data_IF_170233377787
#
_entry.id   IF_170233377787
#
_cell.length_a   1.000
_cell.length_b   1.000
_cell.length_c   1.000
_cell.angle_alpha   90.00
_cell.angle_beta   90.00
_cell.angle_gamma   90.00
#
_symmetry.space_group_name_H-M   'P 1'
#
loop_
_entity.id
_entity.type
_entity.pdbx_description
1 polymer ?
#
# COMPACT_ATOMS: atom_id res chain seq x y z
N UNK A 1 23.21 16.52 -12.94
CA UNK A 1 21.83 16.80 -12.00
C UNK A 1 21.51 15.56 -11.76
N UNK A 2 21.78 15.21 -10.36
CA UNK A 2 21.18 14.01 -9.64
C UNK A 2 19.56 14.43 -9.76
N UNK A 3 19.29 13.14 -10.17
CA UNK A 3 17.47 13.69 -9.72
C UNK A 3 17.01 13.09 -8.78
N UNK A 4 16.78 13.57 -7.45
CA UNK A 4 16.79 13.53 -6.35
C UNK A 4 15.51 12.52 -6.45
N UNK A 5 15.52 11.19 -6.50
CA UNK A 5 14.10 10.38 -6.51
C UNK A 5 12.86 10.96 -5.42
N UNK A 6 11.65 12.08 -5.85
CA UNK A 6 10.82 12.40 -4.67
C UNK A 6 11.11 11.07 -4.29
N UNK A 7 10.56 10.91 -3.19
CA UNK A 7 9.69 9.95 -2.36
C UNK A 7 8.18 10.18 -2.93
N UNK A 8 7.82 9.52 -3.43
CA UNK A 8 6.19 10.06 -4.31
C UNK A 8 5.32 8.89 -2.98
N UNK A 9 4.29 9.53 -2.74
CA UNK A 9 3.54 9.19 -1.55
C UNK A 9 1.99 9.07 -2.98
N UNK A 10 1.39 8.03 -2.48
CA UNK A 10 0.76 7.01 -3.55
C UNK A 10 -0.69 6.64 -2.60
N UNK A 11 -1.51 6.96 -2.68
CA UNK A 11 -2.90 6.32 -1.69
C UNK A 11 -3.38 5.76 -2.55
N UNK A 12 -3.89 4.32 -1.61
CA UNK A 12 -4.63 3.43 -2.81
C UNK A 12 -5.81 2.91 -2.09
N UNK A 13 -6.67 2.56 -2.58
CA UNK A 13 -8.05 2.15 -1.82
C UNK A 13 -8.19 0.86 -2.51
N UNK A 14 -8.57 -0.08 -1.78
CA UNK A 14 -8.71 -1.60 -2.24
C UNK A 14 -9.24 -2.66 -0.94
N UNK A 15 -10.30 -3.39 -1.36
CA UNK A 15 -10.63 -4.48 0.12
C UNK A 15 -8.65 -5.25 0.03
N UNK A 16 -9.41 -6.49 1.10
CA UNK A 16 -8.41 -7.04 1.79
C UNK A 16 -8.11 -7.80 0.99
N UNK A 17 -9.45 -8.59 0.04
CA UNK A 17 -9.26 -9.43 -0.98
C UNK A 17 -8.68 -9.20 -2.50
N UNK A 18 -8.42 -8.22 -2.43
CA UNK A 18 -7.84 -7.51 -3.84
C UNK A 18 -6.18 -7.97 -3.13
N UNK A 19 -5.99 -7.60 -1.95
CA UNK A 19 -4.85 -7.40 -1.77
C UNK A 19 -4.05 -9.13 -1.67
N UNK A 20 -5.02 -9.79 -0.67
CA UNK A 20 -4.59 -11.77 -0.87
C UNK A 20 -4.59 -11.69 -2.36
N UNK A 21 -5.21 -11.61 -3.37
CA UNK A 21 -5.23 -11.54 -4.98
C UNK A 21 -3.73 -10.86 -5.50
N UNK A 22 -3.49 -10.07 -4.85
CA UNK A 22 -2.17 -9.60 -5.44
C UNK A 22 -2.71 -8.31 -6.76
N UNK A 23 -3.90 -7.54 -6.66
CA UNK A 23 -4.09 -7.61 -7.60
C UNK A 23 -3.75 -5.63 -7.72
N UNK A 24 -3.25 -5.23 -6.55
CA UNK A 24 -2.45 -3.87 -5.91
C UNK A 24 -1.50 -4.06 -6.37
N UNK A 25 -0.90 -3.00 -6.99
CA UNK A 25 0.19 -2.40 -8.11
C UNK A 25 0.82 -0.86 -7.30
N UNK A 26 1.77 -0.72 -7.40
CA UNK A 26 2.47 0.35 -7.52
C UNK A 26 2.02 1.74 -8.64
N UNK A 27 1.82 2.27 -8.38
CA UNK A 27 1.21 3.48 -9.39
C UNK A 27 2.32 4.11 -10.08
N UNK A 28 3.72 4.10 -9.23
CA UNK A 28 4.45 4.71 -10.03
C UNK A 28 5.28 3.59 -10.50
N UNK A 29 5.61 2.41 -10.37
CA UNK A 29 6.47 1.54 -11.36
C UNK A 29 5.87 0.40 -11.69
N UNK A 30 4.48 0.65 -11.58
CA UNK A 30 3.72 -1.00 -11.95
C UNK A 30 3.97 -2.14 -11.36
N UNK A 31 4.72 -2.33 -10.18
CA UNK A 31 4.73 -3.40 -9.81
C UNK A 31 3.85 -3.96 -8.89
N UNK A 32 3.59 -5.29 -9.00
CA UNK A 32 2.48 -5.91 -7.63
C UNK A 32 3.05 -5.48 -6.46
N UNK A 33 2.48 -5.45 -5.90
CA UNK A 33 2.23 -5.46 -3.91
C UNK A 33 1.64 -6.28 -3.35
N UNK A 34 2.44 -6.92 -2.75
CA UNK A 34 2.41 -7.84 -2.17
C UNK A 34 2.15 -7.95 -0.13
N UNK A 35 1.52 -9.10 0.47
CA UNK A 35 1.77 -8.07 1.90
C UNK A 35 3.50 -9.07 2.20
N UNK A 36 3.79 -9.99 1.25
CA UNK A 36 5.24 -10.49 1.91
C UNK A 36 6.15 -9.44 1.36
N UNK A 37 5.77 -7.94 1.47
CA UNK A 37 6.76 -6.78 0.81
C UNK A 37 6.83 -5.86 2.06
N UNK A 38 5.79 -6.48 2.99
CA UNK A 38 6.15 -5.86 4.41
C UNK A 38 5.10 -4.79 4.76
N UNK A 39 3.65 -4.77 4.07
CA UNK A 39 2.76 -4.47 4.80
C UNK A 39 2.69 -3.91 5.97
N UNK A 40 2.84 -2.65 6.50
CA UNK A 40 2.47 -2.52 7.86
C UNK A 40 1.04 -1.95 8.17
N UNK A 41 0.25 -2.43 9.18
CA UNK A 41 -1.03 -2.39 9.21
C UNK A 41 -0.87 -1.79 10.37
N UNK A 42 -2.09 -0.45 10.06
CA UNK A 42 -2.55 0.58 11.20
C UNK A 42 -3.95 0.47 11.88
N UNK A 43 -4.29 -0.31 12.81
CA UNK A 43 -5.04 -0.03 13.58
C UNK A 43 -5.90 0.71 13.59
N UNK A 44 -6.83 1.24 13.27
CA UNK A 44 -7.60 2.35 13.34
C UNK A 44 -8.19 2.34 15.04
N UNK A 45 -8.24 3.22 15.64
CA UNK A 45 -8.33 3.35 17.33
C UNK A 45 -9.84 2.70 17.64
N UNK A 46 -10.19 1.72 18.08
CA UNK A 46 -11.49 1.00 18.27
C UNK A 46 -11.91 0.29 17.70
N UNK A 47 -11.25 -0.20 16.52
CA UNK A 47 -11.21 -1.56 15.38
C UNK A 47 -10.62 -2.38 15.23
N UNK A 48 -11.10 -3.85 15.75
CA UNK A 48 -10.30 -5.23 15.58
C UNK A 48 -9.63 -5.27 14.29
N UNK A 49 -10.39 -4.75 13.00
CA UNK A 49 -9.25 -4.72 12.23
C UNK A 49 -8.98 -3.45 11.07
N UNK A 50 -7.65 -3.60 10.87
CA UNK A 50 -6.75 -2.92 10.72
C UNK A 50 -7.18 -2.14 8.99
N UNK A 51 -7.72 -1.26 8.85
CA UNK A 51 -8.25 -0.46 8.10
C UNK A 51 -7.44 0.23 6.87
N UNK A 52 -5.78 0.63 7.65
CA UNK A 52 -4.98 1.42 6.44
C UNK A 52 -4.04 0.28 6.66
N UNK A 53 -3.13 0.21 5.70
CA UNK A 53 -2.00 -0.73 5.68
C UNK A 53 -0.79 0.78 4.75
N UNK A 54 0.21 0.88 5.55
CA UNK A 54 1.72 1.48 4.64
C UNK A 54 2.64 0.18 4.37
N UNK A 55 3.41 0.79 3.19
CA UNK A 55 4.63 0.32 2.86
C UNK A 55 5.42 0.99 2.18
N UNK A 56 6.42 0.73 1.65
CA UNK A 56 7.63 1.92 0.99
C UNK A 56 7.62 0.69 -0.15
N UNK A 57 7.52 1.08 -1.61
CA UNK A 57 7.97 0.10 -2.69
C UNK A 57 9.43 -0.15 -2.45
N UNK A 58 9.62 -1.63 -2.60
CA UNK A 58 11.40 -1.72 -2.59
C UNK A 58 11.73 -1.17 -3.66
N UNK A 59 11.36 -0.49 -4.85
CA UNK A 59 11.90 -0.68 -6.36
C UNK A 59 11.89 0.97 -6.15
N UNK A 60 10.73 1.65 -6.44
CA UNK A 60 11.05 2.94 -6.52
C UNK A 60 10.90 3.74 -4.97
N UNK A 61 11.05 3.30 -3.89
CA UNK A 61 10.59 3.84 -2.91
C UNK A 61 9.57 4.36 -2.90
N UNK A 62 8.61 4.43 -3.44
CA UNK A 62 7.39 5.24 -3.57
C UNK A 62 6.77 4.85 -1.90
N UNK A 63 6.36 5.93 -1.05
CA UNK A 63 5.50 5.38 0.20
C UNK A 63 4.03 4.81 -0.38
N UNK A 64 3.19 4.26 -0.14
CA UNK A 64 1.94 3.38 -0.27
C UNK A 64 0.97 3.37 0.96
N UNK A 65 0.39 3.76 0.62
CA UNK A 65 -1.04 4.33 2.16
C UNK A 65 -2.04 3.48 1.05
N UNK A 66 -2.01 2.15 1.74
CA UNK A 66 -3.53 1.15 1.31
C UNK A 66 -4.72 1.41 1.92
N UNK A 67 -5.89 1.74 2.41
CA UNK A 67 -7.05 1.86 2.99
C UNK A 67 -8.05 0.95 2.41
N UNK A 68 -8.01 0.26 3.40
CA UNK A 68 -9.18 -1.07 3.01
C UNK A 68 -10.44 -0.38 3.41
N UNK A 69 -11.30 -0.65 2.68
CA UNK A 69 -12.92 -0.58 2.90
C UNK A 69 -13.25 -1.53 2.50
N UNK A 70 -14.74 -1.75 3.37
CA UNK A 70 -15.11 -2.94 3.70
C UNK A 70 -16.38 -2.97 2.63
N UNK A 71 -16.40 -3.62 1.46
CA UNK A 71 -17.55 -3.93 0.37
C UNK A 71 -18.65 -4.09 1.10
N UNK A 72 -19.77 -2.99 1.10
CA UNK A 72 -20.82 -3.56 1.79
C UNK A 72 -21.77 -3.98 0.90
#
# INVERSE_FOLDING_TARGET
MGRKKRIGFADLQATHAELDRGELRCPECKRSVAEADGLRFVPALGQTESSLATMSCPRCRTMISIRFVATH
#
